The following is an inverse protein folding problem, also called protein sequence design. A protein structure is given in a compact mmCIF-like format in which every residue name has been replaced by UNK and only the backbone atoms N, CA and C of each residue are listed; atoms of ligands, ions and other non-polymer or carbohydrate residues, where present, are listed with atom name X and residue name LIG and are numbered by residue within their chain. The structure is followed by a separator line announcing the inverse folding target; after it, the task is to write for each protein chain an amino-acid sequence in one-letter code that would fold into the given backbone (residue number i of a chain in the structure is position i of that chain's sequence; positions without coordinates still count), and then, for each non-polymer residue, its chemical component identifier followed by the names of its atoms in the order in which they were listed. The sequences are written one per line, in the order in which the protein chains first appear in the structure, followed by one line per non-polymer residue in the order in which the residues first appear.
data_IF_272176922366
#
_entry.id   IF_272176922366
#
_cell.length_a   1.000
_cell.length_b   1.000
_cell.length_c   1.000
_cell.angle_alpha   90.00
_cell.angle_beta   90.00
_cell.angle_gamma   90.00
#
_symmetry.space_group_name_H-M   'P 1'
#
loop_
_entity.id
_entity.type
_entity.pdbx_description
1 polymer ?
#
# COMPACT_ATOMS: atom_id res chain seq x y z
N UNK A 1 -9.53 -12.39 3.92
CA UNK A 1 -9.14 -11.80 5.25
C UNK A 1 -7.82 -11.48 5.39
N UNK A 2 -6.31 -11.10 5.51
CA UNK A 2 -5.44 -10.76 5.50
C UNK A 2 -4.60 -11.72 6.46
N UNK A 3 -3.72 -12.72 5.43
CA UNK A 3 -3.12 -13.34 6.21
C UNK A 3 -2.42 -12.94 7.67
N UNK A 4 -1.48 -12.16 7.58
CA UNK A 4 -1.17 -11.38 8.82
C UNK A 4 -2.07 -11.77 10.15
N UNK A 5 -3.58 -11.21 9.77
CA UNK A 5 -4.44 -11.25 10.75
C UNK A 5 -4.65 -12.56 11.46
N UNK A 6 -4.94 -13.57 10.19
CA UNK A 6 -4.73 -15.03 10.83
C UNK A 6 -3.69 -15.46 11.58
N UNK A 7 -2.45 -15.06 11.00
CA UNK A 7 -1.32 -15.54 12.30
C UNK A 7 -1.13 -15.14 12.94
N UNK A 8 -1.52 -13.55 13.77
CA UNK A 8 -1.77 -13.25 14.92
C UNK A 8 -2.75 -13.48 15.62
N UNK A 9 -3.55 -14.16 15.23
CA UNK A 9 -4.81 -15.05 16.10
C UNK A 9 -4.66 -16.44 16.25
N UNK A 10 -3.01 -16.79 15.90
CA UNK A 10 -2.88 -18.35 15.76
C UNK A 10 -3.74 -19.35 14.72
N UNK A 11 -4.55 -18.67 13.67
CA UNK A 11 -5.50 -19.39 13.06
C UNK A 11 -4.37 -19.83 11.50
N UNK A 12 -3.67 -19.55 11.12
CA UNK A 12 -2.92 -19.60 10.45
C UNK A 12 -2.77 -20.99 9.54
N UNK A 13 -3.66 -22.43 10.48
CA UNK A 13 -4.24 -23.72 10.05
C UNK A 13 -5.27 -23.35 9.25
N UNK A 14 -6.09 -22.72 9.18
CA UNK A 14 -7.49 -21.98 8.21
C UNK A 14 -6.93 -21.97 6.85
N UNK A 15 -5.94 -21.56 6.99
CA UNK A 15 -5.88 -20.27 5.73
C UNK A 15 -5.55 -22.05 4.18
N UNK A 16 -6.61 -21.19 3.95
CA UNK A 16 -6.84 -22.70 2.21
C UNK A 16 -6.31 -22.40 1.34
N UNK A 17 -6.18 -20.65 0.91
CA UNK A 17 -5.21 -20.31 -0.18
C UNK A 17 -4.72 -19.25 0.11
N UNK A 18 -3.25 -18.70 0.02
CA UNK A 18 -2.57 -17.40 0.13
C UNK A 18 -2.94 -16.91 -1.34
N UNK A 19 -3.18 -16.07 -1.93
CA UNK A 19 -3.21 -15.50 -2.91
C UNK A 19 -2.30 -14.97 -3.71
N UNK A 20 -1.65 -14.59 -5.24
CA UNK A 20 -0.47 -13.80 -5.52
C UNK A 20 -0.89 -12.68 -5.29
N UNK A 21 0.23 -11.91 -5.50
CA UNK A 21 0.14 -10.04 -5.22
C UNK A 21 -0.29 -9.96 -7.03
N UNK A 22 -0.20 -10.51 -7.91
CA UNK A 22 -0.46 -10.61 -9.39
C UNK A 22 -2.23 -10.66 -9.25
N UNK A 23 -2.73 -11.38 -8.55
CA UNK A 23 -4.25 -12.26 -8.27
C UNK A 23 -4.99 -11.21 -7.99
N UNK A 24 -4.24 -10.69 -6.53
CA UNK A 24 -4.73 -10.03 -5.34
C UNK A 24 -3.81 -9.46 -5.00
N UNK A 25 -3.68 -7.75 -5.01
CA UNK A 25 -3.03 -6.88 -5.01
C UNK A 25 -3.24 -6.65 -3.37
N UNK A 26 -2.27 -6.13 -2.38
CA UNK A 26 -3.16 -5.83 -1.40
C UNK A 26 -3.17 -4.17 -0.89
N UNK A 27 -4.07 -3.92 -0.22
CA UNK A 27 -4.29 -2.73 0.11
C UNK A 27 -3.21 -1.97 1.16
N UNK A 28 -3.04 -1.10 0.62
CA UNK A 28 -1.58 -0.02 1.25
C UNK A 28 -1.38 -0.69 2.71
N UNK A 29 -0.10 -0.79 2.93
CA UNK A 29 0.15 -0.88 4.62
C UNK A 29 -0.25 -2.19 4.99
N UNK A 30 -0.77 -2.99 4.36
CA UNK A 30 -1.33 -4.32 4.73
C UNK A 30 -0.59 -5.42 5.66
N UNK A 31 -0.49 -5.19 6.55
CA UNK A 31 0.18 -6.43 7.36
C UNK A 31 1.18 -5.92 8.36
N UNK A 32 1.72 -4.23 7.77
CA UNK A 32 2.66 -3.58 8.78
C UNK A 32 1.97 -3.42 9.77
N UNK A 33 2.71 -2.79 11.09
CA UNK A 33 2.17 -2.15 12.31
C UNK A 33 2.99 -0.97 12.40
N UNK A 34 2.10 -0.11 12.80
CA UNK A 34 2.99 1.15 12.99
C UNK A 34 1.97 1.73 14.53
N UNK A 35 2.96 2.33 15.52
CA UNK A 35 3.23 3.39 16.31
C UNK A 35 2.79 4.60 16.64
N UNK A 36 1.68 5.10 16.68
CA UNK A 36 1.76 6.32 16.70
C UNK A 36 1.92 7.27 17.90
N UNK A 37 2.72 8.29 17.92
CA UNK A 37 3.07 8.78 19.20
C UNK A 37 2.42 10.43 18.70
N UNK A 38 2.75 11.07 19.65
CA UNK A 38 2.13 12.53 20.21
C UNK A 38 3.24 13.50 19.48
N UNK A 39 3.19 14.57 18.15
CA UNK A 39 4.26 15.55 17.94
C UNK A 39 5.00 15.84 19.23
N UNK A 40 6.74 15.73 19.59
CA UNK A 40 7.56 16.26 20.06
C UNK A 40 7.55 15.36 21.62
N UNK A 41 6.67 14.05 21.72
CA UNK A 41 7.26 13.45 22.53
C UNK A 41 7.78 12.55 22.61
N UNK A 42 8.77 11.91 23.75
CA UNK A 42 9.82 12.03 23.86
C UNK A 42 9.63 10.03 23.25
N UNK A 43 8.62 9.82 23.33
CA UNK A 43 8.22 8.55 23.07
C UNK A 43 8.74 8.24 21.94
N UNK A 44 8.53 9.10 20.92
CA UNK A 44 9.08 9.22 19.55
C UNK A 44 10.53 8.46 19.38
N UNK A 45 11.33 8.45 19.87
CA UNK A 45 13.01 8.35 20.02
C UNK A 45 12.99 6.78 20.63
N UNK A 46 12.35 6.39 21.52
CA UNK A 46 11.63 4.99 21.86
C UNK A 46 11.03 4.58 20.42
N UNK A 47 10.10 4.98 20.07
CA UNK A 47 9.17 4.06 19.26
C UNK A 47 10.25 3.64 17.88
N UNK A 48 11.08 5.12 17.49
CA UNK A 48 11.84 4.76 16.60
C UNK A 48 12.79 3.43 16.77
N UNK A 49 13.65 2.87 17.35
CA UNK A 49 14.13 1.74 17.65
C UNK A 49 13.67 0.66 17.21
N UNK A 50 12.13 0.59 17.28
CA UNK A 50 11.10 -0.61 16.73
C UNK A 50 11.02 -0.28 15.27
N UNK A 51 11.41 0.52 14.13
CA UNK A 51 11.50 0.72 12.96
C UNK A 51 12.12 -0.07 12.21
N UNK A 52 11.54 -1.19 11.23
CA UNK A 52 12.38 -1.84 10.22
C UNK A 52 12.53 -1.28 8.85
N UNK A 53 13.42 -0.30 8.89
CA UNK A 53 13.64 0.24 7.78
C UNK A 53 12.99 -0.22 6.32
N UNK A 54 13.15 -1.26 5.77
CA UNK A 54 13.06 -1.75 4.44
C UNK A 54 11.31 -1.64 4.40
N UNK A 55 10.56 -2.08 5.47
CA UNK A 55 9.01 -1.89 5.59
C UNK A 55 8.85 -0.58 5.72
N UNK A 56 9.05 0.13 6.53
CA UNK A 56 8.87 1.61 6.30
C UNK A 56 8.83 2.28 5.22
N UNK A 57 9.91 2.16 4.20
CA UNK A 57 10.12 2.89 2.72
C UNK A 57 9.14 1.93 1.89
N UNK A 58 8.67 0.68 2.21
CA UNK A 58 7.59 0.07 1.40
C UNK A 58 6.46 0.62 1.85
N UNK A 59 6.32 0.78 2.95
CA UNK A 59 4.76 1.73 3.52
C UNK A 59 4.51 3.11 3.19
N UNK A 60 5.75 4.00 2.90
CA UNK A 60 5.58 5.11 2.75
C UNK A 60 5.46 5.07 1.14
N UNK A 61 5.67 4.31 0.33
CA UNK A 61 5.35 4.06 -1.13
C UNK A 61 4.03 4.30 -1.44
N UNK A 62 3.85 2.69 -0.68
CA UNK A 62 2.46 2.48 -0.57
C UNK A 62 1.05 3.49 -0.12
N UNK A 63 1.68 4.26 0.94
CA UNK A 63 0.60 5.11 1.44
C UNK A 63 0.87 6.85 0.61
N UNK A 64 1.96 6.88 -0.33
CA UNK A 64 2.25 7.98 -1.51
C UNK A 64 1.16 7.32 -2.44
N UNK A 65 0.94 6.48 -2.60
CA UNK A 65 0.09 6.18 -3.81
C UNK A 65 -1.80 6.33 -3.47
N UNK A 66 -2.17 6.04 -2.40
CA UNK A 66 -3.22 6.07 -1.74
C UNK A 66 -3.41 7.77 -1.45
N UNK A 67 -2.72 8.47 -1.26
CA UNK A 67 -2.32 9.89 -0.72
C UNK A 67 -2.54 10.71 -2.26
N UNK A 68 -1.83 10.58 -3.29
CA UNK A 68 -1.98 10.97 -4.69
C UNK A 68 -3.04 10.41 -5.64
N UNK A 69 -3.98 9.51 -5.12
CA UNK A 69 -5.11 9.62 -5.66
C UNK A 69 -6.02 9.96 -4.75
N UNK A 70 -6.23 10.59 -4.02
CA UNK A 70 -6.68 11.57 -2.95
C UNK A 70 -7.75 10.73 -2.12
N UNK A 71 -6.90 9.20 -1.91
CA UNK A 71 -8.22 8.50 -1.31
C UNK A 71 -8.46 7.71 0.48
N UNK A 72 -9.20 7.15 0.73
CA UNK A 72 -9.35 6.54 1.95
C UNK A 72 -9.61 5.05 2.11
N UNK A 73 -9.56 4.73 2.96
CA UNK A 73 -10.00 3.46 3.55
C UNK A 73 -11.01 2.68 2.55
N UNK A 74 -11.79 3.05 2.15
CA UNK A 74 -13.31 2.81 1.08
C UNK A 74 -13.47 2.62 -0.41
N UNK A 75 -11.88 3.06 -0.32
CA UNK A 75 -11.68 3.21 -1.99
C UNK A 75 -11.03 1.89 -2.61
N UNK A 76 -11.05 1.87 -3.96
CA UNK A 76 -11.09 -0.06 -4.44
C UNK A 76 -9.57 0.21 -5.11
N UNK A 77 -8.36 0.80 -4.16
CA UNK A 77 -7.31 0.90 -4.31
C UNK A 77 -6.36 -0.21 -3.53
N UNK A 78 -5.29 -0.70 -4.59
CA UNK A 78 -4.68 -1.64 -4.16
C UNK A 78 -3.11 -0.79 -4.35
N UNK A 79 -2.07 -0.80 -3.06
CA UNK A 79 -0.95 -0.96 -3.30
C UNK A 79 0.24 -1.99 -2.39
N UNK A 80 1.07 -2.51 -3.06
CA UNK A 80 1.74 -2.98 -2.95
C UNK A 80 3.71 -2.76 -3.15
N UNK A 81 4.58 -2.52 -2.13
CA UNK A 81 5.77 -2.32 -2.54
C UNK A 81 6.82 -3.41 -2.03
N UNK A 82 7.83 -3.70 -2.49
CA UNK A 82 8.78 -4.40 -1.76
C UNK A 82 10.17 -4.27 -1.75
N UNK A 83 10.91 -3.75 -0.83
CA UNK A 83 12.21 -3.59 -1.50
C UNK A 83 13.65 -4.67 -1.47
N UNK A 84 13.85 -4.71 -2.68
CA UNK A 84 14.92 -5.68 -2.54
C UNK A 84 16.09 -5.26 -3.40
N UNK A 85 17.33 -5.56 -2.74
CA UNK A 85 18.74 -5.10 -2.96
C UNK A 85 18.85 -3.61 -3.40
N UNK A 86 18.03 -2.86 -2.02
CA UNK A 86 17.95 -1.39 -2.05
C UNK A 86 16.88 -1.03 -3.13
N UNK A 87 16.02 -1.05 -3.89
CA UNK A 87 15.61 -0.97 -4.72
C UNK A 87 14.05 -1.34 -4.44
N UNK A 88 12.93 -0.27 -4.45
CA UNK A 88 11.64 -0.55 -4.34
C UNK A 88 10.93 -0.77 -5.91
N UNK A 89 9.94 -1.99 -5.66
CA UNK A 89 9.38 -2.99 -6.80
C UNK A 89 7.67 -2.38 -6.17
N UNK A 90 6.95 -1.79 -6.83
CA UNK A 90 5.77 -1.29 -6.89
C UNK A 90 4.93 -1.77 -7.72
N UNK A 91 4.07 -2.74 -6.83
CA UNK A 91 2.39 -2.60 -8.10
C UNK A 91 1.31 -1.81 -7.08
N UNK A 92 0.49 -1.28 -8.24
CA UNK A 92 -0.46 -0.71 -7.88
C UNK A 92 -1.32 -0.24 -8.55
N UNK A 93 -2.81 -0.34 -8.25
CA UNK A 93 -4.25 -0.01 -9.34
C UNK A 93 -5.81 0.41 -8.22
N UNK A 94 -5.75 0.52 -9.39
CA UNK A 94 -7.56 1.22 -8.99
C UNK A 94 -8.63 0.86 -9.84
N UNK A 95 -9.98 -0.12 -9.33
CA UNK A 95 -10.58 -0.78 -9.93
C UNK A 95 -12.10 -0.08 -9.40
N UNK A 96 -12.87 -0.35 -10.52
CA UNK A 96 -14.17 0.07 -10.19
C UNK A 96 -15.24 -1.13 -9.63
N UNK A 97 -16.27 -0.51 -8.62
CA UNK A 97 -16.86 -0.83 -7.57
C UNK A 97 -17.22 -2.30 -8.20
N UNK A 98 -17.66 -2.51 -9.34
CA UNK A 98 -18.70 -3.65 -10.06
C UNK A 98 -17.71 -4.12 -11.00
N UNK A 99 -16.21 -3.79 -10.76
CA UNK A 99 -14.88 -4.62 -11.31
C UNK A 99 -15.32 -4.96 -12.63
N UNK A 100 -16.27 -3.46 -13.13
CA UNK A 100 -16.10 -3.67 -14.43
C UNK A 100 -14.94 -3.11 -15.57
N UNK A 101 -13.91 -2.57 -15.03
CA UNK A 101 -12.76 -1.90 -15.37
C UNK A 101 -11.22 -1.76 -14.30
N UNK A 102 -10.53 -1.88 -14.57
CA UNK A 102 -8.93 -1.76 -13.57
C UNK A 102 -7.92 -0.76 -14.27
N UNK A 103 -7.28 0.06 -13.91
CA UNK A 103 -6.02 0.45 -14.06
C UNK A 103 -4.83 -0.28 -12.93
N UNK A 104 -4.07 -0.29 -13.63
CA UNK A 104 -2.46 -0.94 -13.06
C UNK A 104 -1.21 -0.64 -13.64
N UNK A 105 -0.55 -0.15 -12.48
CA UNK A 105 1.20 0.92 -12.97
C UNK A 105 2.37 -0.50 -11.73
N UNK A 106 2.92 -1.11 -12.74
CA UNK A 106 4.07 -1.16 -11.81
C UNK A 106 5.50 -0.50 -12.41
N UNK A 107 6.21 -0.18 -10.90
CA UNK A 107 7.80 0.77 -11.43
C UNK A 107 8.08 0.20 -10.36
N UNK A 108 9.65 0.17 -10.33
CA UNK A 108 11.04 0.02 -9.76
C UNK A 108 11.74 1.77 -9.32
N UNK A 109 11.90 1.68 -8.32
CA UNK A 109 13.27 2.68 -8.23
C UNK A 109 14.12 2.83 -7.03
N UNK A 110 15.30 4.02 -6.33
CA UNK A 110 15.50 3.24 -5.02
C UNK A 110 14.61 3.43 -4.48
N UNK A 111 15.05 2.73 -2.97
CA UNK A 111 14.24 2.58 -2.05
C UNK A 111 14.57 4.10 -1.10
N UNK A 112 15.43 4.99 -0.87
CA UNK A 112 15.42 6.51 -0.83
C UNK A 112 14.60 7.19 -1.35
N UNK A 113 13.53 7.20 -2.71
CA UNK A 113 12.60 7.75 -3.22
C UNK A 113 11.70 7.38 -3.23
N UNK A 114 10.76 6.48 -1.94
CA UNK A 114 10.00 5.42 -1.94
C UNK A 114 8.65 6.75 -2.20
N UNK A 115 8.23 8.09 -1.34
CA UNK A 115 7.49 8.55 -1.60
C UNK A 115 7.39 9.05 -2.94
N UNK A 116 8.69 9.41 -3.19
CA UNK A 116 8.53 9.94 -4.78
C UNK A 116 7.74 8.97 -5.85
N UNK A 117 8.46 7.72 -5.91
CA UNK A 117 7.74 6.93 -6.72
C UNK A 117 6.21 6.49 -6.42
N UNK A 118 6.11 6.61 -5.39
CA UNK A 118 4.40 6.10 -5.05
C UNK A 118 3.47 7.53 -5.38
N UNK A 119 3.76 8.59 -5.97
CA UNK A 119 3.07 9.56 -6.45
C UNK A 119 3.53 9.91 -7.89
N UNK A 120 4.32 9.57 -8.22
CA UNK A 120 4.41 9.11 -9.83
C UNK A 120 3.66 8.44 -10.12
N UNK A 121 3.29 6.74 -9.41
CA UNK A 121 2.32 5.86 -9.95
C UNK A 121 1.31 6.12 -9.59
N UNK A 122 0.62 7.08 -8.60
CA UNK A 122 -0.54 7.63 -8.50
C UNK A 122 -0.65 8.65 -9.78
N UNK A 123 -0.03 9.51 -9.79
CA UNK A 123 0.03 10.41 -11.52
C UNK A 123 -0.34 9.57 -12.80
N UNK A 124 0.77 8.66 -12.94
CA UNK A 124 0.25 7.27 -13.81
C UNK A 124 -1.21 6.75 -13.67
N UNK A 125 -1.57 6.47 -12.45
CA UNK A 125 -2.90 6.01 -12.43
C UNK A 125 -4.19 6.70 -13.09
N UNK A 126 -4.21 8.43 -12.62
CA UNK A 126 -4.65 9.30 -12.49
C UNK A 126 -5.09 9.36 -14.23
N UNK A 127 -3.67 9.43 -14.92
CA UNK A 127 -3.48 9.46 -16.52
C UNK A 127 -4.45 8.20 -17.14
N UNK A 128 -4.02 7.00 -16.38
CA UNK A 128 -4.58 6.12 -16.91
C UNK A 128 -6.63 6.33 -16.85
N UNK A 129 -7.13 6.98 -15.92
CA UNK A 129 -8.66 7.63 -16.25
C UNK A 129 -8.72 6.78 -14.62
N UNK A 130 -7.91 6.81 -13.58
CA UNK A 130 -8.39 5.90 -11.93
C UNK A 130 -9.00 7.44 -11.65
N UNK A 131 -9.06 8.38 -11.99
CA UNK A 131 -9.98 9.85 -11.25
C UNK A 131 -11.79 8.90 -11.39
N UNK A 132 -12.03 8.35 -12.99
CA UNK A 132 -13.35 8.33 -12.46
C UNK A 132 -14.05 7.14 -11.94
N UNK A 133 -13.03 6.36 -11.95
CA UNK A 133 -13.47 4.79 -11.30
C UNK A 133 -13.40 4.78 -9.71
N UNK A 134 -12.49 6.33 -9.07
CA UNK A 134 -12.84 6.85 -8.25
C UNK A 134 -14.32 7.83 -7.20
N UNK A 135 -14.28 8.33 -8.30
CA UNK A 135 -15.43 9.33 -8.78
C UNK A 135 -16.76 8.24 -8.17
N UNK A 136 -17.06 7.34 -8.81
CA UNK A 136 -18.31 6.35 -9.07
C UNK A 136 -18.58 5.35 -7.99
N UNK A 137 -17.41 5.95 -6.78
CA UNK A 137 -18.07 5.69 -5.22
C UNK A 137 -18.80 6.65 -4.16
N UNK A 138 -18.26 8.00 -4.98
CA UNK A 138 -18.45 9.03 -3.90
C UNK A 138 -20.36 9.28 -4.35
N UNK A 139 -21.25 8.73 -5.40
CA UNK A 139 -22.59 8.81 -5.28
C UNK A 139 -23.33 7.60 -4.58
#
# INVERSE_FOLDING_TARGET
LAVAGLRRLGLQGDVAEILPVADMCPAPGQGALAVQTRAGDPAFDICRELTHEPTAQAVHCERAVLAGLGGGCQLPIAAFAEVVDRKLRLTAGVFAPNGSRHSRVNAEGPCEDAEQLGHSVAADLLAKGAGEMILALKT
#
